data_IF_764031707840
#
_entry.id   IF_764031707840
#
_cell.length_a   1.000
_cell.length_b   1.000
_cell.length_c   1.000
_cell.angle_alpha   90.00
_cell.angle_beta   90.00
_cell.angle_gamma   90.00
#
_symmetry.space_group_name_H-M   'P 1'
#
loop_
_entity.id
_entity.type
_entity.pdbx_description
1 polymer ?
#
# COMPACT_ATOMS: atom_id res chain seq x y z
N UNK A 1 4.23 15.68 -7.16
CA UNK A 1 3.99 15.63 -6.00
C UNK A 1 4.33 14.13 -5.19
N UNK A 2 5.40 14.21 -4.51
CA UNK A 2 6.06 12.79 -3.76
C UNK A 2 5.25 12.86 -2.53
N UNK A 3 4.51 12.06 -1.81
CA UNK A 3 4.38 11.98 -0.75
C UNK A 3 4.78 11.01 0.24
N UNK A 4 5.54 10.91 1.20
CA UNK A 4 5.71 10.09 2.16
C UNK A 4 5.56 10.29 3.39
N UNK A 5 5.37 9.36 4.39
CA UNK A 5 5.05 8.94 5.86
C UNK A 5 6.69 9.33 6.62
N UNK A 6 6.30 10.19 7.31
CA UNK A 6 7.80 10.61 8.54
C UNK A 6 8.93 9.07 8.57
N UNK A 7 8.33 7.87 8.84
CA UNK A 7 8.75 6.96 9.15
C UNK A 7 9.77 5.82 7.54
N UNK A 8 9.19 6.70 6.72
CA UNK A 8 9.79 6.16 5.48
C UNK A 8 11.07 6.59 5.20
N UNK A 9 11.95 5.65 4.87
CA UNK A 9 13.31 6.01 4.59
C UNK A 9 14.32 5.54 3.63
N UNK A 10 15.30 6.39 3.39
CA UNK A 10 16.26 5.52 2.19
C UNK A 10 17.23 4.57 2.76
N UNK A 11 17.01 3.29 2.51
CA UNK A 11 17.74 1.60 2.54
C UNK A 11 18.76 2.03 1.19
N UNK A 12 18.18 2.00 0.22
CA UNK A 12 19.91 2.60 -0.70
C UNK A 12 19.49 3.46 -1.90
N UNK A 13 20.12 3.93 -1.52
CA UNK A 13 20.44 5.68 -2.48
C UNK A 13 20.44 5.41 -3.97
N UNK A 14 21.75 4.28 -4.60
CA UNK A 14 21.40 3.90 -5.79
C UNK A 14 20.28 4.13 -6.49
N UNK A 15 19.39 5.00 -6.43
CA UNK A 15 18.51 4.95 -7.39
C UNK A 15 17.73 6.31 -7.08
N UNK A 16 16.84 6.57 -8.31
CA UNK A 16 16.05 8.09 -8.73
C UNK A 16 14.32 7.55 -8.26
N UNK A 17 13.51 8.08 -7.62
CA UNK A 17 12.70 8.17 -7.75
C UNK A 17 11.66 7.64 -8.99
N UNK A 18 12.47 8.46 -9.76
CA UNK A 18 11.45 8.94 -11.29
C UNK A 18 11.75 7.54 -12.21
N UNK A 19 12.60 6.23 -11.78
CA UNK A 19 12.48 5.11 -11.81
C UNK A 19 11.03 4.54 -11.96
N UNK A 20 10.00 4.95 -11.08
CA UNK A 20 8.62 4.34 -10.60
C UNK A 20 7.81 5.57 -10.90
N UNK A 21 8.04 6.47 -11.98
CA UNK A 21 7.25 7.23 -12.83
C UNK A 21 6.55 6.88 -13.99
N UNK A 22 5.23 6.47 -14.15
CA UNK A 22 4.96 6.31 -15.19
C UNK A 22 3.94 7.42 -15.94
N UNK A 23 4.16 7.71 -16.80
CA UNK A 23 3.43 8.97 -17.98
C UNK A 23 2.52 8.93 -18.56
N UNK A 24 1.51 7.12 -18.30
CA UNK A 24 0.97 7.23 -18.68
C UNK A 24 -0.49 7.44 -17.46
N UNK A 25 -0.51 7.71 -16.63
CA UNK A 25 -1.43 7.78 -15.05
C UNK A 25 -0.96 9.24 -14.70
N UNK A 26 -2.12 9.56 -13.91
CA UNK A 26 -2.02 10.80 -12.68
C UNK A 26 -1.87 10.37 -11.27
N UNK A 27 -2.26 9.14 -10.49
CA UNK A 27 -1.45 8.87 -9.66
C UNK A 27 -0.93 7.40 -9.67
N UNK A 28 -0.07 7.28 -8.22
CA UNK A 28 1.06 6.43 -8.53
C UNK A 28 0.85 5.40 -7.51
N UNK A 29 0.46 4.28 -6.67
CA UNK A 29 0.59 3.87 -5.61
C UNK A 29 1.37 2.72 -5.34
N UNK A 30 1.22 1.74 -4.66
CA UNK A 30 1.44 0.67 -4.39
C UNK A 30 1.21 -0.35 -3.27
N UNK A 31 0.97 -1.56 -3.28
CA UNK A 31 0.56 -2.72 -2.35
C UNK A 31 1.83 -2.86 -1.46
N UNK A 32 0.98 -2.91 -0.13
CA UNK A 32 1.70 -3.30 1.01
C UNK A 32 1.82 -4.50 0.63
N UNK A 33 2.90 -4.92 1.67
CA UNK A 33 3.02 -6.19 1.43
C UNK A 33 2.24 -7.27 2.47
N UNK A 34 2.93 -6.86 3.62
CA UNK A 34 2.23 -7.70 4.57
C UNK A 34 0.53 -8.26 4.80
N UNK A 35 0.23 -7.19 4.14
CA UNK A 35 -1.47 -6.95 4.29
C UNK A 35 -2.70 -6.61 3.44
N UNK A 36 -1.93 -6.58 2.16
CA UNK A 36 -2.27 -6.21 0.69
C UNK A 36 -3.46 -5.13 0.38
N UNK A 37 -3.14 -4.42 1.72
CA UNK A 37 -3.65 -2.84 1.34
C UNK A 37 -3.33 -1.76 -0.03
N UNK A 38 -3.51 -0.87 -0.50
CA UNK A 38 -2.64 0.01 -1.65
C UNK A 38 -2.32 1.39 -0.46
N UNK A 39 -1.19 1.24 -0.09
CA UNK A 39 -0.94 1.73 0.83
C UNK A 39 -1.28 3.71 0.70
N UNK A 40 -1.51 4.30 1.54
CA UNK A 40 -1.91 5.55 1.77
C UNK A 40 -0.64 6.60 2.07
N UNK A 41 0.82 6.17 2.67
CA UNK A 41 1.52 7.26 3.18
C UNK A 41 2.40 7.54 2.35
N UNK A 42 2.34 6.59 1.38
CA UNK A 42 3.59 6.72 0.31
C UNK A 42 2.89 6.97 -1.49
N UNK A 43 2.82 7.88 -1.98
CA UNK A 43 2.27 8.28 -3.28
C UNK A 43 2.85 9.11 -4.33
N UNK A 44 2.75 8.69 -5.04
CA UNK A 44 3.28 9.63 -6.61
C UNK A 44 1.82 10.51 -7.30
N UNK A 45 2.13 11.65 -7.00
CA UNK A 45 0.56 12.68 -7.56
C UNK A 45 1.11 13.32 -8.76
N UNK A 46 0.50 13.41 -10.35
CA UNK A 46 1.02 14.90 -11.02
C UNK A 46 -0.09 15.44 -11.00
N UNK A 47 0.42 16.93 -11.06
CA UNK A 47 -0.27 18.09 -11.21
C UNK A 47 -1.75 17.82 -12.23
N UNK A 48 -3.02 17.18 -12.27
CA UNK A 48 -3.30 17.45 -13.23
C UNK A 48 -4.61 17.62 -12.58
N UNK A 49 -5.90 17.72 -13.35
CA UNK A 49 -7.66 18.18 -12.55
C UNK A 49 -8.05 17.03 -12.60
N UNK A 50 -7.55 15.82 -12.78
CA UNK A 50 -7.90 14.36 -12.36
C UNK A 50 -7.75 13.74 -10.73
N UNK A 51 -6.36 14.54 -10.85
CA UNK A 51 -5.42 14.23 -9.52
C UNK A 51 -6.14 15.11 -8.26
N UNK A 52 -5.94 15.93 -8.98
CA UNK A 52 -6.67 17.19 -7.75
C UNK A 52 -8.02 16.52 -7.53
N UNK A 53 -8.83 16.29 -8.31
CA UNK A 53 -10.33 15.97 -7.52
C UNK A 53 -10.22 14.64 -7.08
N UNK A 54 -9.50 13.60 -7.03
CA UNK A 54 -9.02 12.49 -6.69
C UNK A 54 -8.76 12.49 -5.24
N UNK A 55 -7.87 13.37 -5.01
CA UNK A 55 -6.85 13.83 -3.64
C UNK A 55 -8.30 14.55 -2.38
N UNK A 56 -8.82 15.57 -3.35
CA UNK A 56 -10.24 16.21 -2.65
C UNK A 56 -11.12 15.31 -2.33
N UNK A 57 -11.37 14.58 -3.09
CA UNK A 57 -12.54 13.53 -2.72
C UNK A 57 -12.14 12.61 -1.87
N UNK A 58 -10.77 11.90 -2.15
CA UNK A 58 -10.27 11.32 -0.56
C UNK A 58 -10.00 12.38 0.50
N UNK A 59 -9.63 13.08 0.60
CA UNK A 59 -9.94 14.12 2.21
C UNK A 59 -11.55 14.23 2.77
N UNK A 60 -12.27 14.41 1.64
CA UNK A 60 -13.99 14.83 2.41
C UNK A 60 -14.06 13.57 2.77
N UNK A 61 -13.70 12.34 2.61
CA UNK A 61 -13.99 10.96 3.30
C UNK A 61 -13.64 11.57 5.37
N UNK A 62 -12.93 12.47 5.38
CA UNK A 62 -12.56 12.60 6.97
C UNK A 62 -13.64 13.04 7.79
N UNK A 63 -14.74 13.36 6.83
CA UNK A 63 -16.30 13.78 7.46
C UNK A 63 -17.46 13.05 7.11
N UNK A 64 -17.22 11.59 6.98
CA UNK A 64 -18.22 10.60 5.92
C UNK A 64 -17.95 8.80 6.70
N UNK A 65 -16.33 8.91 7.04
CA UNK A 65 -16.04 7.92 7.16
C UNK A 65 -16.82 7.28 8.94
N UNK A 66 -17.22 5.74 8.80
CA UNK A 66 -17.27 5.09 9.72
C UNK A 66 -16.98 5.19 10.72
N UNK A 67 -17.38 5.24 12.30
CA UNK A 67 -16.76 5.62 13.27
C UNK A 67 -16.16 4.55 14.00
N UNK A 68 -16.45 3.23 13.60
CA UNK A 68 -15.85 1.91 13.63
C UNK A 68 -14.26 1.70 13.22
N UNK A 69 -13.70 0.66 13.44
CA UNK A 69 -12.47 0.34 12.95
C UNK A 69 -12.38 0.19 11.69
N UNK A 70 -11.91 1.23 11.07
CA UNK A 70 -12.35 1.43 9.57
C UNK A 70 -10.55 2.01 8.78
N UNK A 71 -9.15 1.28 9.60
CA UNK A 71 -7.83 2.06 8.99
C UNK A 71 -7.70 3.69 8.15
N UNK A 72 -8.48 4.12 8.90
CA UNK A 72 -8.56 5.82 9.08
C UNK A 72 -7.95 6.20 7.09
N UNK A 73 -7.30 6.95 6.49
CA UNK A 73 -7.20 7.61 5.65
C UNK A 73 -6.65 6.22 4.56
N UNK A 74 -5.95 5.35 5.02
CA UNK A 74 -5.57 4.16 4.53
C UNK A 74 -6.84 3.22 3.75
N UNK A 75 -7.69 3.21 4.89
CA UNK A 75 -8.81 2.65 4.61
C UNK A 75 -9.88 3.30 3.41
N UNK A 76 -10.35 4.16 4.34
CA UNK A 76 -10.99 4.79 2.59
C UNK A 76 -10.76 4.83 1.30
N UNK A 77 -8.51 4.99 0.92
CA UNK A 77 -7.92 4.48 -0.29
C UNK A 77 -8.81 3.41 -0.84
N UNK A 78 -9.05 2.06 -0.52
CA UNK A 78 -9.03 1.20 -0.56
C UNK A 78 -10.57 1.11 -1.65
N UNK A 79 -12.10 1.50 -0.95
CA UNK A 79 -12.81 1.75 -1.70
C UNK A 79 -13.10 3.04 -2.58
N UNK A 80 -12.14 4.19 -2.17
CA UNK A 80 -12.26 5.00 -3.21
C UNK A 80 -11.32 5.08 -5.07
N UNK A 81 -10.90 4.46 -4.26
CA UNK A 81 -9.76 3.54 -5.43
C UNK A 81 -10.87 2.65 -6.29
N UNK A 82 -11.21 2.12 -6.00
CA UNK A 82 -12.96 1.30 -6.35
C UNK A 82 -13.78 1.90 -7.22
N UNK A 83 -14.28 3.30 -6.71
CA UNK A 83 -15.27 3.97 -7.50
C UNK A 83 -14.50 5.01 -8.41
N UNK A 84 -13.38 5.49 -8.35
CA UNK A 84 -12.29 5.89 -9.15
C UNK A 84 -12.73 5.09 -10.16
N UNK A 85 -11.80 3.89 -10.35
CA UNK A 85 -11.10 3.62 -11.46
C UNK A 85 -12.53 1.95 -12.20
N UNK A 86 -13.60 2.00 -11.70
CA UNK A 86 -14.72 1.14 -11.88
C UNK A 86 -16.06 1.11 -11.12
N UNK A 87 -16.41 2.43 -11.51
CA UNK A 87 -17.33 2.68 -11.04
C UNK A 87 -18.92 2.34 -10.94
N UNK A 88 -18.78 1.78 -12.35
CA UNK A 88 -20.37 0.24 -12.60
C UNK A 88 -20.41 -0.90 -11.58
N UNK A 89 -19.38 -0.68 -10.89
CA UNK A 89 -19.22 -1.99 -9.85
C UNK A 89 -20.48 -1.84 -8.51
N UNK A 90 -21.42 -1.03 -8.71
CA UNK A 90 -22.13 -0.40 -7.66
C UNK A 90 -22.30 -1.39 -6.80
N UNK A 91 -23.03 -2.97 -6.90
CA UNK A 91 -23.18 -3.87 -5.82
C UNK A 91 -21.73 -4.14 -5.34
N UNK A 92 -20.58 -4.54 -5.96
CA UNK A 92 -19.29 -4.92 -5.29
C UNK A 92 -18.77 -3.82 -4.51
N UNK A 93 -19.05 -2.66 -5.19
CA UNK A 93 -18.56 -1.34 -4.18
C UNK A 93 -19.36 -1.67 -2.75
N UNK A 94 -20.83 -1.36 -3.03
CA UNK A 94 -21.45 -1.76 -2.02
C UNK A 94 -21.29 -2.80 -0.68
N UNK A 95 -20.75 -4.00 -1.33
CA UNK A 95 -20.40 -5.49 -0.49
C UNK A 95 -19.49 -4.83 0.13
N UNK A 96 -18.15 -4.44 -0.52
CA UNK A 96 -17.31 -4.01 0.26
C UNK A 96 -17.34 -3.26 1.29
N UNK A 97 -18.19 -2.42 1.07
CA UNK A 97 -18.55 -0.59 1.90
C UNK A 97 -19.46 -1.38 3.14
N UNK A 98 -20.32 -2.20 3.06
CA UNK A 98 -20.75 -3.34 4.36
C UNK A 98 -19.90 -3.70 5.12
N UNK A 99 -18.84 -4.54 4.91
CA UNK A 99 -18.24 -4.89 5.16
C UNK A 99 -17.00 -3.87 5.90
N UNK A 100 -16.97 -2.80 5.59
CA UNK A 100 -16.12 -1.79 6.01
C UNK A 100 -16.83 -1.56 7.41
N UNK A 101 -18.23 -1.08 6.67
CA UNK A 101 -19.35 -0.35 7.69
C UNK A 101 -19.32 -1.52 9.37
N UNK A 102 -18.90 -2.60 8.97
CA UNK A 102 -18.92 -3.95 10.10
C UNK A 102 -17.90 -4.24 10.87
N UNK A 103 -17.07 -3.63 10.20
CA UNK A 103 -15.62 -4.08 11.25
C UNK A 103 -15.28 -3.73 12.41
N UNK A 104 -15.09 -4.54 13.22
CA UNK A 104 -14.84 -4.65 14.89
C UNK A 104 -13.45 -4.19 14.89
N UNK A 105 -12.62 -4.76 14.04
CA UNK A 105 -11.38 -4.78 14.68
C UNK A 105 -10.45 -5.63 13.21
N UNK A 106 -9.28 -5.16 13.15
CA UNK A 106 -7.85 -5.57 12.30
C UNK A 106 -8.55 -6.96 11.51
N UNK A 107 -8.89 -8.25 11.88
CA UNK A 107 -9.49 -9.54 11.27
C UNK A 107 -10.89 -9.43 10.60
N UNK A 108 -11.65 -8.51 11.05
CA UNK A 108 -13.13 -8.32 10.34
C UNK A 108 -12.87 -7.40 9.57
N UNK A 109 -11.71 -6.26 9.59
CA UNK A 109 -11.33 -5.26 8.43
C UNK A 109 -10.74 -5.38 7.16
N UNK A 110 -10.06 -6.88 7.45
CA UNK A 110 -9.21 -7.26 6.70
C UNK A 110 -10.32 -8.12 5.56
N UNK A 111 -11.79 -8.54 5.97
CA UNK A 111 -12.50 -9.03 4.55
C UNK A 111 -12.49 -7.67 3.92
N UNK A 112 -12.64 -6.54 4.36
CA UNK A 112 -13.28 -5.26 3.29
C UNK A 112 -11.90 -5.53 2.16
N UNK A 113 -10.32 -5.52 2.90
CA UNK A 113 -9.51 -5.14 2.24
C UNK A 113 -9.58 -6.67 1.02
N UNK A 114 -10.03 -7.58 1.44
CA UNK A 114 -10.09 -8.79 0.32
C UNK A 114 -10.87 -8.41 -0.10
N UNK A 115 -12.41 -8.01 -0.28
CA UNK A 115 -13.30 -7.33 -0.98
C UNK A 115 -12.76 -6.66 -1.91
N UNK A 116 -12.37 -5.80 -1.65
CA UNK A 116 -12.07 -4.71 -2.99
C UNK A 116 -10.84 -5.01 -3.90
N UNK A 117 -9.30 -6.13 -3.29
CA UNK A 117 -8.64 -6.55 -4.04
C UNK A 117 -9.76 -7.67 -4.43
N UNK A 118 -10.44 -8.41 -4.47
CA UNK A 118 -11.28 -9.01 -5.53
C UNK A 118 -11.88 -8.35 -6.59
N UNK A 119 -12.69 -7.21 -6.23
CA UNK A 119 -13.13 -6.11 -7.19
C UNK A 119 -12.50 -5.97 -8.23
N UNK A 120 -11.24 -5.30 -7.50
CA UNK A 120 -10.33 -4.45 -8.57
C UNK A 120 -9.29 -5.89 -9.53
N UNK A 121 -9.78 -7.04 -8.86
CA UNK A 121 -8.69 -8.03 -9.38
C UNK A 121 -7.07 -7.95 -9.94
N UNK A 122 -6.82 -8.14 -11.17
CA UNK A 122 -5.68 -8.08 -11.61
C UNK A 122 -4.92 -7.15 -12.04
N UNK A 123 -5.94 -5.75 -12.14
CA UNK A 123 -5.36 -4.99 -12.70
C UNK A 123 -5.38 -3.97 -12.00
N UNK A 124 -3.82 -3.61 -12.64
CA UNK A 124 -2.83 -2.27 -11.93
C UNK A 124 -2.83 -1.18 -12.91
N UNK A 125 -3.30 -0.50 -13.84
CA UNK A 125 -3.28 0.26 -14.48
C UNK A 125 -4.39 0.66 -15.49
N UNK A 126 -4.76 1.68 -15.06
CA UNK A 126 -6.16 2.69 -15.35
C UNK A 126 -5.27 3.26 -16.48
N UNK A 127 -5.19 3.83 -17.55
CA UNK A 127 -4.84 5.07 -18.41
C UNK A 127 -5.41 6.28 -18.18
N UNK A 128 -4.65 7.50 -17.77
CA UNK A 128 -5.25 8.50 -17.50
C UNK A 128 -5.28 8.65 -15.62
N UNK A 129 -5.35 7.69 -15.06
CA UNK A 129 -6.09 7.64 -14.13
C UNK A 129 -4.87 7.33 -13.29
N UNK A 130 -4.86 6.44 -12.86
CA UNK A 130 -3.94 4.93 -11.47
C UNK A 130 -3.51 4.18 -11.77
N UNK A 131 -2.13 4.58 -11.48
CA UNK A 131 -1.20 2.79 -11.18
C UNK A 131 -1.12 2.15 -9.85
N UNK A 132 -1.47 1.15 -9.53
CA UNK A 132 -0.86 0.30 -7.98
C UNK A 132 0.61 -0.68 -8.62
N UNK A 133 1.75 -0.25 -8.03
CA UNK A 133 2.33 -1.34 -8.26
C UNK A 133 2.23 -2.45 -7.46
N UNK A 134 2.53 -3.71 -7.84
CA UNK A 134 2.89 -4.89 -7.12
C UNK A 134 3.19 -4.95 -6.03
N UNK A 135 3.06 -5.68 -4.59
CA UNK A 135 3.75 -5.87 -3.50
C UNK A 135 5.36 -6.29 -3.61
N UNK A 136 6.31 -5.19 -3.20
CA UNK A 136 7.64 -5.22 -3.55
C UNK A 136 8.00 -4.99 -5.16
N UNK A 137 7.19 -4.09 -5.59
CA UNK A 137 7.48 -3.45 -6.54
C UNK A 137 7.58 -1.79 -6.34
N UNK A 138 6.72 -1.39 -6.11
CA UNK A 138 6.91 -0.15 -5.68
C UNK A 138 8.62 0.50 -5.28
N UNK A 139 8.96 1.66 -4.85
CA UNK A 139 9.99 2.43 -4.29
C UNK A 139 10.25 2.28 -2.69
N UNK A 140 8.76 2.06 -1.75
CA UNK A 140 8.70 1.93 -0.65
C UNK A 140 8.48 0.11 -0.34
N UNK A 141 8.85 -0.47 0.12
CA UNK A 141 8.17 -1.87 1.03
C UNK A 141 8.62 -1.41 2.81
N UNK A 142 7.70 -2.14 3.19
CA UNK A 142 8.00 -2.57 4.86
C UNK A 142 9.35 -3.25 5.46
N UNK A 143 10.12 -2.62 6.29
CA UNK A 143 11.71 -3.07 6.38
C UNK A 143 11.53 -4.32 7.16
N UNK A 144 10.61 -4.31 7.72
CA UNK A 144 10.47 -5.47 8.87
C UNK A 144 10.46 -7.24 8.58
N UNK A 145 10.14 -7.02 7.14
CA UNK A 145 9.93 -8.22 6.48
C UNK A 145 11.07 -8.65 6.18
N UNK A 146 11.57 -8.16 5.98
CA UNK A 146 13.40 -8.76 5.69
C UNK A 146 14.27 -8.01 7.12
N UNK A 147 14.10 -7.75 8.00
CA UNK A 147 15.05 -7.68 9.08
C UNK A 147 15.70 -6.42 8.81
N UNK A 148 15.32 -5.37 7.73
CA UNK A 148 15.66 -4.53 7.32
C UNK A 148 16.87 -4.69 6.11
N UNK A 149 17.07 -5.67 6.08
CA UNK A 149 18.09 -6.16 4.54
C UNK A 149 17.30 -5.76 3.35
N UNK A 150 18.35 -4.94 2.58
CA UNK A 150 18.00 -4.77 1.17
C UNK A 150 19.10 -5.51 0.04
N UNK A 151 18.57 -5.15 -1.24
CA UNK A 151 19.49 -5.60 -2.07
C UNK A 151 19.11 -4.77 -3.26
N UNK A 152 20.04 -4.50 -4.85
CA UNK A 152 20.64 -3.62 -5.48
C UNK A 152 18.60 -3.31 -6.30
N UNK A 153 17.69 -3.62 -6.20
CA UNK A 153 16.45 -3.35 -6.44
C UNK A 153 15.43 -2.76 -5.59
N UNK A 154 15.65 -2.69 -4.13
CA UNK A 154 15.31 -1.93 -2.89
C UNK A 154 15.78 -0.13 -3.01
N UNK A 155 14.89 0.27 -2.76
CA UNK A 155 14.92 2.09 -2.49
C UNK A 155 14.88 2.11 -1.23
N UNK A 156 13.34 2.96 -0.79
CA UNK A 156 12.95 2.54 0.63
C UNK A 156 12.71 1.89 1.50
N UNK A 157 12.26 1.83 2.82
CA UNK A 157 11.78 0.88 3.65
C UNK A 157 10.75 2.22 4.70
N UNK A 158 9.82 1.11 4.35
CA UNK A 158 8.25 2.21 5.33
C UNK A 158 8.40 1.32 6.63
N UNK A 159 8.12 2.11 7.88
CA UNK A 159 7.97 1.18 9.27
C UNK A 159 8.72 1.60 10.20
N UNK A 160 9.93 3.12 10.01
CA UNK A 160 11.26 3.09 10.89
C UNK A 160 10.46 4.18 11.62
N UNK A 161 10.06 3.52 13.18
CA UNK A 161 9.23 4.51 13.94
C UNK A 161 10.23 5.08 14.73
N UNK A 162 11.66 4.68 15.05
CA UNK A 162 12.60 5.00 15.91
C UNK A 162 13.24 5.90 15.19
N UNK A 163 13.70 6.91 16.30
CA UNK A 163 14.66 8.40 15.68
C UNK A 163 15.93 8.17 16.37
N UNK A 164 16.53 7.04 16.57
CA UNK A 164 17.90 6.36 17.14
C UNK A 164 18.08 5.19 16.54
N UNK A 165 19.05 4.96 15.67
CA UNK A 165 19.52 3.65 15.48
C UNK A 165 20.14 2.58 16.70
N UNK A 166 19.67 1.39 16.80
CA UNK A 166 19.74 0.70 17.97
C UNK A 166 18.73 0.47 18.99
N UNK A 167 17.69 1.65 19.05
CA UNK A 167 16.96 2.12 20.24
C UNK A 167 15.76 0.95 20.32
N UNK A 168 15.78 0.20 21.32
CA UNK A 168 15.05 -1.02 22.11
C UNK A 168 15.22 -2.22 20.96
N UNK A 169 16.44 -2.37 20.57
CA UNK A 169 17.42 -2.93 20.07
C UNK A 169 17.03 -3.12 18.57
N UNK A 170 16.64 -2.34 17.81
CA UNK A 170 16.36 -1.90 16.22
C UNK A 170 17.59 -2.04 15.37
N UNK A 171 17.84 -3.33 14.97
CA UNK A 171 19.08 -3.58 14.04
C UNK A 171 18.73 -3.01 12.33
N UNK A 172 18.57 -1.35 12.62
CA UNK A 172 18.79 -0.59 10.93
C UNK A 172 19.87 -0.95 10.41
N UNK A 173 19.86 -0.57 8.82
CA UNK A 173 20.74 -1.04 7.76
C UNK A 173 21.78 -0.04 8.26
N UNK A 174 21.68 0.99 8.93
CA UNK A 174 23.24 1.57 9.33
C UNK A 174 23.42 1.69 10.68
N UNK A 175 24.45 1.19 11.24
CA UNK A 175 25.25 1.02 12.61
C UNK A 175 24.82 2.21 13.48
N UNK A 176 24.88 3.37 13.23
CA UNK A 176 24.24 4.18 14.09
C UNK A 176 23.77 5.28 12.95
N UNK A 177 23.09 6.61 13.55
CA UNK A 177 22.23 7.49 12.66
C UNK A 177 23.15 8.23 11.54
N UNK A 178 22.58 8.33 10.58
CA UNK A 178 23.07 8.93 9.41
C UNK A 178 23.52 10.22 9.60
N UNK A 179 25.06 11.01 9.28
CA UNK A 179 25.26 12.06 9.53
C UNK A 179 24.55 13.00 8.37
N UNK A 180 24.07 13.85 7.79
CA UNK A 180 23.10 14.58 7.44
C UNK A 180 24.05 15.22 6.48
N UNK A 181 25.64 15.92 7.45
CA UNK A 181 26.12 16.89 6.98
C UNK A 181 27.24 16.11 5.74
N UNK A 182 27.20 14.96 5.54
CA UNK A 182 28.20 13.89 4.97
C UNK A 182 26.87 13.55 3.54
N UNK A 183 25.45 14.18 3.35
CA UNK A 183 24.76 14.15 2.42
C UNK A 183 25.30 14.92 1.02
N UNK A 184 25.21 14.42 -0.45
CA UNK A 184 25.57 14.94 -1.65
C UNK A 184 26.83 14.44 -2.02
N UNK A 185 27.71 14.10 -1.33
CA UNK A 185 28.95 13.78 -1.23
C UNK A 185 28.78 12.11 -1.97
N UNK A 186 27.92 11.59 -2.70
CA UNK A 186 28.14 10.46 -3.13
C UNK A 186 27.52 9.69 -2.05
N UNK A 187 28.46 7.91 -2.00
CA UNK A 187 28.40 7.20 -0.93
C UNK A 187 28.80 7.83 0.49
N UNK A 188 29.67 8.49 0.72
CA UNK A 188 30.41 8.86 1.49
C UNK A 188 29.34 8.80 2.74
N UNK A 189 27.88 9.53 3.00
CA UNK A 189 27.38 8.82 4.44
C UNK A 189 26.71 7.70 4.82
N UNK A 190 26.70 6.47 3.75
CA UNK A 190 26.05 5.91 3.59
C UNK A 190 27.02 4.08 4.00
N UNK A 191 26.54 4.27 5.00
CA UNK A 191 27.53 3.46 6.03
C UNK A 191 26.78 2.08 6.78
N UNK A 192 27.48 0.71 5.93
CA UNK A 192 25.80 -0.15 6.24
C UNK A 192 26.62 -1.11 7.06
N UNK A 193 26.14 -1.76 7.70
CA UNK A 193 26.49 -3.01 8.20
C UNK A 193 26.45 -4.09 7.39
N UNK A 194 27.76 -4.52 7.91
CA UNK A 194 27.85 -5.92 6.32
C UNK A 194 27.03 -6.98 5.93
N UNK A 195 25.91 -7.38 6.89
CA UNK A 195 25.29 -8.28 6.42
C UNK A 195 23.52 -7.71 6.24
N UNK A 196 23.26 -6.32 5.98
CA UNK A 196 22.00 -6.06 5.17
C UNK A 196 21.85 -5.88 3.96
N UNK A 197 22.81 -5.06 3.46
CA UNK A 197 22.97 -5.49 1.73
C UNK A 197 23.38 -7.12 1.21
N UNK A 198 22.53 -7.43 1.11
CA UNK A 198 22.28 -8.88 0.24
C UNK A 198 21.84 -8.78 -1.13
N UNK A 199 21.64 -10.02 -1.64
CA UNK A 199 21.16 -10.67 -3.09
C UNK A 199 20.03 -10.51 -2.97
N UNK A 200 19.49 -10.28 -4.36
CA UNK A 200 18.03 -9.95 -4.47
C UNK A 200 17.05 -11.48 -4.23
N UNK A 201 18.14 -12.73 -4.64
CA UNK A 201 17.46 -14.12 -4.09
C UNK A 201 17.69 -14.32 -2.68
N UNK A 202 17.87 -13.34 -1.61
CA UNK A 202 17.81 -14.16 -0.75
C UNK A 202 16.54 -12.69 -0.10
N UNK A 203 16.57 -12.14 -0.42
CA UNK A 203 14.99 -11.14 -0.14
C UNK A 203 14.21 -11.63 -0.95
N UNK A 204 13.97 -12.44 -1.75
CA UNK A 204 12.80 -13.15 -3.11
C UNK A 204 12.71 -14.60 -1.89
N UNK A 205 13.52 -15.32 -1.58
CA UNK A 205 12.99 -16.38 -0.64
C UNK A 205 12.62 -15.85 1.11
N UNK A 206 13.18 -14.96 1.64
CA UNK A 206 12.48 -14.39 2.72
C UNK A 206 10.91 -13.81 2.58
N UNK A 207 10.94 -12.81 1.65
CA UNK A 207 9.38 -12.66 1.00
C UNK A 207 8.54 -13.46 0.62
N UNK A 208 8.50 -14.74 0.00
CA UNK A 208 8.21 -15.61 -0.38
C UNK A 208 8.22 -16.48 0.75
N UNK A 209 8.99 -17.02 1.78
CA UNK A 209 8.74 -17.18 3.19
C UNK A 209 7.70 -16.96 4.11
N UNK A 210 7.68 -15.24 3.75
CA UNK A 210 6.80 -14.36 4.47
C UNK A 210 5.04 -14.59 3.92
N UNK A 211 5.03 -14.72 2.90
CA UNK A 211 3.69 -14.81 1.88
C UNK A 211 2.95 -15.74 2.45
N UNK A 212 4.07 -17.34 1.92
CA UNK A 212 3.43 -18.48 2.96
C UNK A 212 3.31 -18.47 4.53
N UNK A 213 3.57 -18.13 5.12
CA UNK A 213 3.11 -17.47 6.78
C UNK A 213 1.75 -16.56 6.95
N UNK A 214 2.17 -15.57 6.24
CA UNK A 214 0.84 -14.96 6.57
C UNK A 214 -0.46 -15.41 5.54
N UNK A 215 -0.38 -16.26 4.67
CA UNK A 215 -1.46 -16.77 3.83
C UNK A 215 -2.11 -17.77 5.29
N UNK A 216 -0.82 -18.66 5.93
CA UNK A 216 -1.37 -19.44 6.70
C UNK A 216 -2.04 -19.00 8.47
N UNK A 217 -1.97 -18.25 8.63
CA UNK A 217 -2.15 -16.95 9.77
C UNK A 217 -3.08 -16.35 9.24
N UNK A 218 -3.68 -16.11 8.08
CA UNK A 218 -4.54 -14.94 7.53
C UNK A 218 -5.64 -15.07 8.14
N UNK A 219 -6.24 -13.73 8.78
CA UNK A 219 -7.61 -13.69 9.09
C UNK A 219 -8.51 -15.08 8.69
N UNK A 220 -9.73 -15.86 9.75
CA UNK A 220 -10.36 -16.30 9.52
C UNK A 220 -11.77 -15.74 8.65
N UNK A 221 -11.78 -14.53 9.27
CA UNK A 221 -13.33 -13.30 8.86
C UNK A 221 -12.81 -12.54 7.53
N UNK A 222 -11.24 -13.06 7.08
CA UNK A 222 -11.25 -12.19 6.02
C UNK A 222 -11.03 -13.04 5.12
N UNK A 223 -11.22 -14.14 4.81
CA UNK A 223 -11.12 -15.03 4.21
C UNK A 223 -12.86 -15.16 3.44
N UNK A 224 -13.34 -14.30 3.32
CA UNK A 224 -14.48 -13.88 2.56
C UNK A 224 -14.31 -13.67 0.81
N UNK A 225 -15.57 -14.83 0.07
CA UNK A 225 -15.67 -14.39 -0.97
C UNK A 225 -16.79 -13.72 -1.08
N UNK A 226 -16.97 -12.54 -1.60
CA UNK A 226 -18.16 -11.73 -1.42
C UNK A 226 -19.34 -11.99 -2.38
N UNK A 227 -19.44 -12.22 -3.44
CA UNK A 227 -20.38 -13.35 -4.48
C UNK A 227 -20.73 -14.26 -3.70
N UNK A 228 -20.66 -14.73 -3.25
CA UNK A 228 -20.80 -16.09 -2.34
C UNK A 228 -21.68 -15.53 -0.79
N UNK A 229 -21.33 -14.89 0.50
CA UNK A 229 -21.65 -14.27 0.96
C UNK A 229 -22.66 -12.88 1.39
N UNK A 230 -22.22 -12.31 -0.33
CA UNK A 230 -23.55 -11.54 -0.17
C UNK A 230 -24.23 -10.97 -1.31
N UNK A 231 -25.03 -10.64 -1.30
CA UNK A 231 -26.34 -10.35 -2.67
C UNK A 231 -25.40 -9.80 -4.07
N UNK A 232 -25.52 -10.42 -5.08
CA UNK A 232 -24.82 -9.96 -5.87
C UNK A 232 -25.93 -9.15 -7.30
N UNK A 233 -26.58 -9.64 -7.59
CA UNK A 233 -27.46 -9.51 -8.51
C UNK A 233 -29.18 -9.09 -8.07
N UNK A 234 -29.08 -9.49 -6.47
CA UNK A 234 -30.67 -9.75 -6.20
C UNK A 234 -31.61 -8.50 -5.83
N UNK A 235 -30.41 -7.45 -5.46
CA UNK A 235 -30.59 -6.16 -4.80
C UNK A 235 -30.95 -5.05 -5.93
N UNK A 236 -30.26 -5.45 -6.76
CA UNK A 236 -30.31 -4.21 -7.53
C UNK A 236 -31.33 -4.62 -8.79
N UNK A 237 -31.73 -6.24 -9.55
CA UNK A 237 -32.86 -6.48 -10.49
C UNK A 237 -33.83 -5.98 -10.75
N UNK A 238 -34.07 -5.60 -11.76
CA UNK A 238 -33.14 -5.72 -12.72
C UNK A 238 -32.51 -4.64 -13.72
N UNK A 239 -32.39 -3.85 -12.98
CA UNK A 239 -31.61 -2.50 -13.68
C UNK A 239 -30.58 -1.92 -12.65
N UNK A 240 -29.37 -3.36 -12.40
CA UNK A 240 -27.87 -3.13 -12.23
C UNK A 240 -27.19 -2.44 -12.34
N UNK A 241 -27.71 -1.72 -13.80
CA UNK A 241 -26.17 -1.38 -14.73
C UNK A 241 -27.03 0.03 -14.78
N UNK A 242 -28.49 0.37 -15.05
CA UNK A 242 -28.96 1.72 -15.15
C UNK A 242 -28.06 2.69 -15.25
N UNK A 243 -27.63 3.06 -13.78
CA UNK A 243 -27.04 4.28 -13.45
C UNK A 243 -25.66 3.98 -13.52
N UNK A 244 -25.35 3.77 -14.72
CA UNK A 244 -23.64 3.71 -14.81
C UNK A 244 -23.04 4.59 -15.95
#
# INVERSE_FOLDING_TARGET
>A
MLVLDADTGIANPNHCVEEWIDNRVDIIFYERFFNWEIASGNYIVRNTQFAKNFLQKWGDWEFTQPSNWNGADNGVLQIHILKTVIPYATQEIANCDKYWHNSTGYDTYMAYVTCCKLALGATRLWPGKVRIYRRAHGWVRDGFLTTDRFCDRDFMFHGWKNNEVGFKGWESPFPKNINVSLCGDGMNGWVYRPFKNTTCDSIRQTLANFERSSGRNFPKEARVIPHLSEPDVGLCFPTCDDDV
#
